data_IF_589620333835
#
_entry.id   IF_589620333835
#
_cell.length_a   1.000
_cell.length_b   1.000
_cell.length_c   1.000
_cell.angle_alpha   90.00
_cell.angle_beta   90.00
_cell.angle_gamma   90.00
#
_symmetry.space_group_name_H-M   'P 1'
#
loop_
_entity.id
_entity.type
_entity.pdbx_description
1 polymer ?
#
# COMPACT_ATOMS: atom_id res chain seq x y z
N UNK A 1 -15.94 3.77 -25.07
CA UNK A 1 -14.77 3.31 -24.77
C UNK A 1 -14.74 3.08 -23.67
N UNK A 2 -13.62 1.89 -23.10
CA UNK A 2 -13.17 1.45 -22.53
C UNK A 2 -12.22 2.53 -21.92
N UNK A 3 -12.33 3.06 -20.81
CA UNK A 3 -11.53 3.82 -19.91
C UNK A 3 -11.05 3.57 -18.87
N UNK A 4 -9.49 2.98 -18.44
CA UNK A 4 -9.15 2.65 -17.28
C UNK A 4 -8.23 3.80 -16.74
N UNK A 5 -8.72 3.91 -15.41
CA UNK A 5 -8.15 5.22 -14.55
C UNK A 5 -7.13 4.16 -13.23
N UNK A 6 -5.54 4.47 -13.38
CA UNK A 6 -4.76 3.92 -12.11
C UNK A 6 -4.52 4.98 -11.67
N UNK A 7 -4.76 5.03 -10.21
CA UNK A 7 -4.73 5.77 -9.35
C UNK A 7 -4.84 7.52 -8.78
N UNK A 8 -4.64 8.55 -8.51
CA UNK A 8 -5.20 9.93 -8.65
C UNK A 8 -4.52 10.70 -8.81
N UNK A 9 -4.19 10.69 -10.08
CA UNK A 9 -3.68 11.67 -11.15
C UNK A 9 -3.97 13.70 -10.44
N UNK A 10 -3.31 14.20 -10.83
CA UNK A 10 -3.78 15.77 -10.10
C UNK A 10 -4.27 16.42 -11.82
N UNK A 11 -5.80 17.21 -10.90
CA UNK A 11 -7.20 17.83 -11.76
C UNK A 11 -5.99 18.42 -12.95
N UNK A 12 -4.62 18.79 -12.97
CA UNK A 12 -4.06 19.67 -14.15
C UNK A 12 -3.62 18.72 -15.24
N UNK A 13 -4.00 17.27 -15.11
CA UNK A 13 -3.77 16.45 -16.33
C UNK A 13 -5.28 15.99 -16.70
N UNK A 14 -6.40 16.54 -16.24
CA UNK A 14 -7.83 16.25 -16.83
C UNK A 14 -8.16 14.75 -16.63
N UNK A 15 -8.23 14.00 -15.52
CA UNK A 15 -8.51 13.01 -15.41
C UNK A 15 -9.74 12.54 -15.98
N UNK A 16 -10.09 11.10 -16.55
CA UNK A 16 -11.43 10.52 -17.14
C UNK A 16 -12.19 10.87 -16.27
N UNK A 17 -13.63 11.25 -16.68
CA UNK A 17 -15.09 11.70 -15.36
C UNK A 17 -15.81 10.25 -15.74
N UNK A 18 -15.28 9.19 -16.66
CA UNK A 18 -16.21 8.31 -16.21
C UNK A 18 -14.49 7.13 -16.71
N UNK A 19 -14.22 6.67 -15.65
CA UNK A 19 -13.12 5.19 -16.15
C UNK A 19 -13.30 4.58 -15.00
N UNK A 20 -12.89 3.33 -15.11
CA UNK A 20 -12.54 2.23 -14.39
C UNK A 20 -11.26 1.93 -13.56
N UNK A 21 -11.93 2.42 -12.13
CA UNK A 21 -10.67 2.60 -11.17
C UNK A 21 -9.76 1.00 -11.22
N UNK A 22 -8.50 1.03 -11.07
CA UNK A 22 -7.88 0.05 -10.96
C UNK A 22 -6.54 -0.07 -10.18
N UNK A 23 -6.39 1.12 -9.39
CA UNK A 23 -5.65 1.26 -8.47
C UNK A 23 -5.61 0.42 -7.13
N UNK A 24 -4.37 -0.06 -6.43
CA UNK A 24 -4.55 -1.71 -5.85
C UNK A 24 -4.85 -0.52 -4.53
N UNK A 25 -4.65 0.71 -4.43
CA UNK A 25 -4.51 1.43 -3.13
C UNK A 25 -5.84 2.43 -3.48
N UNK A 26 -6.45 2.34 -3.79
CA UNK A 26 -8.01 2.25 -3.67
C UNK A 26 -9.36 1.48 -3.35
N UNK A 27 -9.67 1.05 -2.05
CA UNK A 27 -10.87 0.27 -1.98
C UNK A 27 -12.10 -0.09 -2.79
N UNK A 28 -12.43 -0.91 -3.45
CA UNK A 28 -13.28 -1.10 -4.17
C UNK A 28 -13.00 -1.23 -5.50
N UNK A 29 -12.07 -1.03 -6.06
CA UNK A 29 -11.07 -0.48 -7.42
C UNK A 29 -11.16 -2.25 -7.81
N UNK A 30 -11.10 -2.37 -9.07
CA UNK A 30 -10.73 -3.34 -10.23
C UNK A 30 -9.16 -3.74 -10.38
N UNK A 31 -9.11 -4.83 -10.05
CA UNK A 31 -7.65 -5.34 -10.06
C UNK A 31 -6.77 -4.61 -11.57
N UNK A 32 -6.12 -4.18 -11.86
CA UNK A 32 -5.61 -4.16 -13.49
C UNK A 32 -4.91 -5.20 -14.08
N UNK A 33 -4.20 -6.55 -13.07
CA UNK A 33 -4.08 -7.29 -13.51
C UNK A 33 -4.94 -8.56 -13.82
N UNK A 34 -6.41 -8.05 -13.89
CA UNK A 34 -7.54 -8.84 -13.71
C UNK A 34 -8.54 -8.45 -15.30
N UNK A 35 -7.56 -7.27 -15.88
CA UNK A 35 -8.30 -6.64 -17.32
C UNK A 35 -7.80 -7.97 -18.58
N UNK A 36 -8.63 -8.33 -18.95
CA UNK A 36 -8.37 -8.73 -20.40
C UNK A 36 -7.42 -8.27 -21.43
N UNK A 37 -6.37 -8.52 -21.76
CA UNK A 37 -5.56 -8.44 -22.70
C UNK A 37 -6.25 -7.59 -24.06
N UNK A 38 -6.01 -6.45 -24.83
CA UNK A 38 -6.56 -6.05 -25.44
C UNK A 38 -7.89 -5.39 -24.98
N UNK A 39 -8.87 -5.54 -24.02
CA UNK A 39 -9.33 -4.93 -23.84
C UNK A 39 -9.66 -3.47 -23.72
N UNK A 40 -8.86 -2.76 -23.37
CA UNK A 40 -8.62 -1.06 -23.11
C UNK A 40 -8.70 -0.40 -24.37
N UNK A 41 -9.46 0.57 -24.32
CA UNK A 41 -9.20 1.82 -25.50
C UNK A 41 -8.39 3.02 -25.35
N UNK A 42 -8.30 3.41 -23.64
CA UNK A 42 -7.42 4.31 -23.23
C UNK A 42 -7.31 4.04 -21.84
N UNK A 43 -5.76 4.29 -21.48
CA UNK A 43 -5.27 4.13 -20.00
C UNK A 43 -4.67 5.27 -19.66
N UNK A 44 -5.26 5.96 -18.14
CA UNK A 44 -4.45 7.16 -17.59
C UNK A 44 -3.68 6.53 -16.42
N UNK A 45 -2.35 6.85 -15.97
CA UNK A 45 -1.81 5.75 -15.10
C UNK A 45 -1.17 7.08 -14.51
N UNK A 46 -1.49 7.65 -13.10
CA UNK A 46 -0.80 8.40 -12.25
C UNK A 46 0.13 7.33 -11.76
N UNK A 47 1.81 7.34 -12.13
CA UNK A 47 2.30 6.19 -12.15
C UNK A 47 3.22 6.21 -10.45
N UNK A 48 3.43 4.92 -9.80
CA UNK A 48 3.89 4.59 -8.80
C UNK A 48 5.39 5.18 -8.60
N UNK A 49 5.73 5.27 -7.51
CA UNK A 49 7.38 6.12 -7.30
C UNK A 49 7.92 4.61 -7.38
N UNK A 50 8.19 3.38 -6.89
CA UNK A 50 8.62 2.16 -7.09
C UNK A 50 9.31 1.89 -8.22
N UNK A 51 10.55 1.43 -8.60
CA UNK A 51 11.20 0.99 -10.01
C UNK A 51 10.13 -0.56 -10.16
N UNK A 52 10.10 -1.25 -9.56
CA UNK A 52 9.77 -2.36 -10.20
C UNK A 52 8.52 -2.69 -9.91
N UNK A 53 7.69 -1.68 -9.17
CA UNK A 53 6.06 -1.82 -9.16
C UNK A 53 5.55 -0.66 -10.37
N UNK A 54 6.48 0.14 -10.58
CA UNK A 54 5.49 1.41 -11.64
C UNK A 54 6.03 0.73 -13.81
N UNK A 55 7.48 -0.60 -13.36
CA UNK A 55 7.33 -0.93 -14.56
C UNK A 55 6.07 -2.19 -14.67
N UNK A 56 6.02 -2.90 -13.17
CA UNK A 56 4.54 -4.07 -13.33
C UNK A 56 3.37 -3.32 -14.25
N UNK A 57 3.26 -1.97 -13.39
CA UNK A 57 1.58 -1.17 -13.70
C UNK A 57 1.60 -0.92 -15.14
N UNK A 58 3.33 -0.34 -15.92
CA UNK A 58 2.85 -0.08 -17.58
C UNK A 58 3.12 -1.36 -18.01
N UNK A 59 3.79 -2.66 -17.64
CA UNK A 59 3.27 -3.71 -18.90
C UNK A 59 1.93 -4.15 -18.76
N UNK A 60 1.44 -4.46 -17.38
CA UNK A 60 -0.01 -4.81 -17.28
C UNK A 60 -1.24 -3.85 -18.07
N UNK A 61 -1.12 -2.70 -18.38
CA UNK A 61 -1.29 -1.48 -19.45
C UNK A 61 -1.15 -1.38 -20.52
N UNK A 62 0.30 -2.16 -20.63
CA UNK A 62 0.42 -1.88 -21.98
C UNK A 62 -0.29 -3.56 -22.94
N UNK A 63 -0.36 -4.53 -21.90
CA UNK A 63 -1.24 -5.68 -22.18
C UNK A 63 -2.06 -5.58 -22.24
N UNK A 64 -2.92 -4.38 -21.38
CA UNK A 64 -4.81 -4.65 -21.25
C UNK A 64 -4.85 -3.57 -22.43
N UNK A 65 -4.04 -3.11 -23.53
CA UNK A 65 -4.03 -1.98 -24.35
C UNK A 65 -4.79 -2.93 -25.13
N UNK A 66 -5.58 -2.35 -26.35
CA UNK A 66 -5.81 -2.55 -27.47
C UNK A 66 -4.78 -2.08 -28.82
N UNK A 67 -4.26 -3.02 -29.63
CA UNK A 67 -3.63 -2.17 -30.36
C UNK A 67 -4.18 -0.63 -31.23
N UNK A 68 -3.58 0.46 -31.07
CA UNK A 68 -3.73 1.63 -31.84
C UNK A 68 -4.29 2.29 -30.14
N UNK A 69 -4.43 1.97 -29.65
CA UNK A 69 -4.86 2.09 -27.90
C UNK A 69 -4.23 3.54 -27.29
N UNK A 70 -4.28 4.40 -26.23
CA UNK A 70 -3.61 5.35 -25.74
C UNK A 70 -3.26 4.61 -24.41
N UNK A 71 -2.25 5.15 -24.02
CA UNK A 71 -1.73 4.74 -22.95
C UNK A 71 -1.21 6.74 -22.43
N UNK A 72 -1.49 6.46 -21.54
CA UNK A 72 -0.95 8.43 -21.07
C UNK A 72 -0.50 8.10 -19.20
N UNK A 73 0.85 8.56 -19.38
CA UNK A 73 1.30 8.40 -17.64
C UNK A 73 2.22 9.46 -17.43
N UNK A 74 2.01 9.66 -15.98
CA UNK A 74 2.50 10.81 -15.74
C UNK A 74 2.90 10.50 -13.68
N UNK A 75 4.08 10.81 -13.69
CA UNK A 75 4.84 10.80 -12.42
C UNK A 75 5.67 12.19 -12.08
N UNK A 76 5.44 12.70 -10.85
CA UNK A 76 6.14 13.64 -9.93
C UNK A 76 7.72 13.40 -10.38
N UNK A 77 8.17 14.33 -10.99
CA UNK A 77 9.82 14.39 -11.37
C UNK A 77 10.77 13.64 -10.79
N UNK A 78 10.63 13.62 -9.28
CA UNK A 78 11.52 13.33 -8.04
C UNK A 78 10.71 12.28 -7.49
N UNK A 79 9.57 11.44 -8.26
CA UNK A 79 9.13 10.56 -7.81
C UNK A 79 8.87 9.40 -8.82
N UNK A 80 10.16 9.50 -9.68
CA UNK A 80 9.79 8.39 -11.15
C UNK A 80 9.92 9.45 -12.43
N UNK A 81 8.96 9.97 -12.47
CA UNK A 81 8.86 10.87 -13.42
C UNK A 81 10.16 11.52 -14.51
N UNK A 82 10.94 11.48 -14.08
CA UNK A 82 12.09 11.83 -14.70
C UNK A 82 12.55 10.55 -15.52
N UNK A 83 12.56 9.33 -14.61
CA UNK A 83 12.60 7.67 -15.32
C UNK A 83 11.82 7.48 -16.37
N UNK A 84 10.24 7.89 -16.76
CA UNK A 84 9.41 6.86 -17.28
C UNK A 84 10.00 6.86 -18.62
N UNK A 85 10.10 7.77 -19.18
CA UNK A 85 10.32 8.07 -20.79
C UNK A 85 11.35 6.65 -20.83
N UNK A 86 12.85 6.66 -20.42
CA UNK A 86 13.52 5.37 -20.33
C UNK A 86 12.99 4.28 -19.99
N UNK A 87 12.05 3.73 -18.94
CA UNK A 87 11.36 2.90 -18.62
C UNK A 87 10.80 2.11 -19.68
N UNK A 88 9.75 3.68 -20.73
CA UNK A 88 8.86 3.12 -21.36
C UNK A 88 9.55 2.63 -22.73
N UNK A 89 10.70 2.77 -22.96
CA UNK A 89 11.87 2.81 -24.12
C UNK A 89 12.06 1.52 -23.85
N UNK A 90 11.95 1.02 -23.00
CA UNK A 90 12.48 -1.01 -22.44
C UNK A 90 11.56 -1.13 -22.81
N UNK A 91 10.38 -1.40 -23.19
CA UNK A 91 9.49 -1.69 -23.93
C UNK A 91 9.63 -1.42 -25.27
N UNK A 92 10.12 -1.21 -26.00
CA UNK A 92 10.13 -0.66 -27.23
C UNK A 92 9.12 -0.29 -27.79
N UNK A 93 8.93 0.81 -27.47
CA UNK A 93 7.49 1.42 -27.72
C UNK A 93 7.77 2.90 -27.66
N UNK A 94 7.56 3.85 -29.00
CA UNK A 94 7.41 5.07 -29.34
C UNK A 94 6.83 5.86 -28.51
N UNK A 95 7.50 6.99 -27.64
CA UNK A 95 6.58 7.72 -26.62
C UNK A 95 6.91 9.58 -26.68
N UNK A 96 5.54 9.99 -26.75
CA UNK A 96 5.66 11.23 -26.25
C UNK A 96 5.79 11.81 -25.24
N UNK A 97 6.64 12.71 -25.12
CA UNK A 97 7.46 13.36 -23.73
C UNK A 97 6.70 14.65 -23.63
N UNK A 98 6.16 15.08 -22.43
CA UNK A 98 5.98 16.74 -21.94
C UNK A 98 6.33 16.44 -20.86
N UNK A 99 6.19 17.81 -19.77
CA UNK A 99 6.51 18.06 -18.34
C UNK A 99 5.07 19.13 -18.05
N UNK A 100 5.02 19.27 -17.16
CA UNK A 100 3.67 20.03 -16.44
C UNK A 100 3.92 19.51 -15.28
N UNK A 101 3.67 20.89 -14.42
CA UNK A 101 3.27 20.97 -12.69
C UNK A 101 4.35 20.29 -11.99
N UNK A 102 5.61 20.48 -12.48
CA UNK A 102 6.79 19.17 -11.85
C UNK A 102 6.46 17.66 -11.89
N UNK A 103 5.69 17.39 -13.09
CA UNK A 103 5.54 16.08 -13.40
C UNK A 103 6.19 15.84 -14.71
N UNK A 104 6.32 14.68 -14.99
CA UNK A 104 6.51 13.84 -16.50
C UNK A 104 5.57 12.97 -17.04
N UNK A 105 4.94 13.75 -18.20
CA UNK A 105 3.79 12.97 -19.00
C UNK A 105 5.17 12.08 -19.81
N UNK A 106 4.04 11.13 -20.35
CA UNK A 106 4.79 10.31 -21.36
C UNK A 106 3.42 9.32 -21.98
N UNK A 107 3.24 9.41 -23.50
CA UNK A 107 2.28 9.14 -24.38
C UNK A 107 2.59 7.87 -25.34
N UNK A 108 2.08 7.21 -25.62
CA UNK A 108 2.09 6.03 -25.75
C UNK A 108 1.14 5.56 -26.71
N UNK A 109 1.09 5.25 -28.11
CA UNK A 109 0.03 4.19 -28.98
C UNK A 109 0.47 2.93 -28.88
N UNK A 110 -0.17 2.38 -28.45
CA UNK A 110 -0.36 0.75 -28.42
C UNK A 110 0.34 0.53 -30.16
N UNK A 111 1.15 -0.31 -30.33
CA UNK A 111 1.91 -0.72 -31.61
C UNK A 111 1.06 -2.31 -31.53
N UNK A 112 1.40 -2.64 -32.70
CA UNK A 112 1.22 -4.28 -33.03
C UNK A 112 1.71 -5.19 -32.28
N UNK A 113 1.63 -5.94 -32.05
CA UNK A 113 2.14 -6.65 -31.25
C UNK A 113 3.80 -7.64 -31.77
N UNK A 114 4.28 -6.56 -31.34
CA UNK A 114 6.03 -7.57 -31.63
C UNK A 114 6.86 -8.23 -30.62
N UNK A 115 7.62 -9.06 -31.27
CA UNK A 115 8.45 -10.36 -30.02
C UNK A 115 8.95 -9.66 -28.98
N UNK A 116 9.91 -8.64 -28.99
CA UNK A 116 10.49 -7.88 -27.85
C UNK A 116 9.94 -6.89 -27.33
N UNK A 117 8.78 -6.22 -27.21
CA UNK A 117 7.22 -5.53 -26.59
C UNK A 117 6.84 -7.04 -25.83
N UNK A 118 6.37 -7.86 -26.25
CA UNK A 118 5.44 -8.61 -25.32
C UNK A 118 6.89 -9.65 -24.71
N UNK A 119 7.54 -9.72 -25.26
CA UNK A 119 8.46 -10.26 -23.86
C UNK A 119 8.91 -9.15 -22.77
N UNK A 120 9.14 -7.93 -22.67
CA UNK A 120 9.51 -7.19 -21.78
C UNK A 120 8.25 -6.45 -21.44
N UNK A 121 6.82 -6.70 -22.14
CA UNK A 121 5.83 -6.45 -20.91
C UNK A 121 5.73 -8.08 -20.05
N UNK A 122 6.09 -9.51 -20.47
CA UNK A 122 6.18 -10.41 -19.66
C UNK A 122 7.48 -10.73 -18.63
N UNK A 123 8.58 -10.33 -18.79
CA UNK A 123 9.21 -10.03 -18.41
C UNK A 123 8.90 -8.65 -16.78
N UNK A 124 8.43 -8.35 -17.21
CA UNK A 124 8.02 -6.87 -15.85
C UNK A 124 7.05 -7.29 -15.52
N UNK A 125 5.88 -7.81 -15.77
CA UNK A 125 4.98 -8.61 -15.25
C UNK A 125 5.60 -9.60 -14.04
N UNK A 126 6.55 -10.73 -14.56
CA UNK A 126 6.85 -11.56 -13.41
C UNK A 126 7.82 -10.76 -12.72
N UNK A 127 8.98 -9.81 -12.91
CA UNK A 127 9.54 -8.80 -11.78
C UNK A 127 8.61 -8.31 -11.01
N UNK A 128 7.56 -7.79 -10.88
CA UNK A 128 6.68 -7.40 -10.20
C UNK A 128 5.44 -8.08 -9.63
N UNK A 129 5.77 -9.84 -9.58
CA UNK A 129 4.23 -10.65 -9.28
C UNK A 129 4.34 -10.45 -8.15
N UNK A 130 3.46 -10.86 -7.26
CA UNK A 130 3.34 -11.58 -6.01
C UNK A 130 4.27 -12.38 -5.74
N UNK A 131 4.75 -12.98 -4.68
CA UNK A 131 5.76 -13.89 -4.85
C UNK A 131 6.25 -14.38 -3.12
N UNK A 132 6.78 -15.47 -3.01
CA UNK A 132 7.13 -15.76 -1.88
C UNK A 132 8.21 -15.45 -1.93
N UNK A 133 8.75 -14.58 -0.84
CA UNK A 133 10.12 -13.43 -0.90
C UNK A 133 11.32 -14.46 -0.25
N UNK A 134 11.88 -14.62 -0.54
CA UNK A 134 13.24 -15.11 0.37
C UNK A 134 14.12 -14.54 0.93
N UNK A 135 14.13 -15.11 2.57
CA UNK A 135 14.58 -14.46 3.62
C UNK A 135 13.34 -13.76 4.16
N UNK A 136 12.32 -13.33 3.77
CA UNK A 136 10.93 -13.61 4.79
C UNK A 136 10.56 -14.42 4.92
N UNK A 137 10.06 -15.33 3.91
CA UNK A 137 9.90 -16.81 3.98
C UNK A 137 7.63 -16.55 4.10
N UNK A 138 7.73 -15.05 3.41
CA UNK A 138 6.42 -14.81 3.29
C UNK A 138 6.13 -14.31 1.99
N UNK A 139 4.83 -14.63 1.51
CA UNK A 139 4.32 -13.49 0.01
C UNK A 139 4.24 -12.59 0.27
N UNK A 140 4.90 -11.54 -0.72
CA UNK A 140 5.18 -10.16 -0.52
C UNK A 140 4.85 -9.93 -2.28
N UNK A 141 4.70 -8.80 -2.54
CA UNK A 141 4.75 -8.02 -3.67
C UNK A 141 5.68 -6.50 -4.12
N UNK A 142 6.37 -6.17 -5.57
CA UNK A 142 6.83 -4.89 -5.14
C UNK A 142 5.40 -3.51 -5.42
N UNK A 143 6.01 -2.77 -4.38
CA UNK A 143 5.25 -1.61 -3.84
C UNK A 143 4.27 -2.05 -2.51
N UNK A 144 4.35 -3.12 -1.86
CA UNK A 144 4.05 -3.30 -0.95
C UNK A 144 4.79 -2.55 0.57
N UNK A 145 4.67 -1.94 1.46
CA UNK A 145 5.44 -1.58 2.51
C UNK A 145 6.56 -2.56 2.52
N UNK A 146 7.71 -2.26 2.85
CA UNK A 146 8.89 -3.31 3.40
C UNK A 146 8.56 -4.49 2.24
N UNK A 147 8.43 -4.50 1.43
CA UNK A 147 8.15 -6.09 0.71
C UNK A 147 9.38 -7.16 0.46
N UNK A 148 10.49 -6.75 0.85
CA UNK A 148 11.28 -7.34 0.20
C UNK A 148 12.56 -7.80 1.74
N UNK A 149 11.80 -7.22 3.11
CA UNK A 149 12.60 -7.55 4.25
C UNK A 149 11.67 -7.26 5.36
N UNK A 150 12.04 -7.53 6.59
CA UNK A 150 11.26 -6.91 8.13
C UNK A 150 11.02 -5.68 8.05
N UNK A 151 10.25 -4.69 7.99
CA UNK A 151 10.38 -3.56 8.71
C UNK A 151 11.11 -3.31 10.14
N UNK A 152 11.84 -2.31 10.28
CA UNK A 152 12.94 -2.33 11.63
C UNK A 152 12.11 -2.11 12.55
N UNK A 153 11.39 -0.84 12.30
CA UNK A 153 9.95 -0.34 13.31
C UNK A 153 8.96 -1.94 13.69
N UNK A 154 8.27 -2.57 13.39
CA UNK A 154 8.03 -3.83 13.15
C UNK A 154 8.31 -4.64 13.85
N UNK A 155 9.51 -5.07 13.27
CA UNK A 155 10.49 -5.94 14.37
C UNK A 155 10.79 -5.47 15.57
N UNK A 156 10.95 -3.85 15.87
CA UNK A 156 10.77 -3.60 17.20
C UNK A 156 9.69 -4.10 18.13
N UNK A 157 8.64 -3.48 17.31
CA UNK A 157 7.52 -3.36 18.10
C UNK A 157 7.05 -4.71 18.45
N UNK A 158 7.30 -6.08 17.87
CA UNK A 158 7.58 -7.73 17.79
C UNK A 158 7.97 -7.97 19.14
N UNK A 159 9.36 -7.21 19.44
CA UNK A 159 9.93 -7.74 20.52
C UNK A 159 9.51 -7.21 22.17
N UNK A 160 8.70 -6.36 21.78
CA UNK A 160 8.23 -5.83 23.52
C UNK A 160 6.52 -6.08 23.11
N UNK A 161 6.11 -6.31 22.30
CA UNK A 161 4.73 -6.90 22.67
C UNK A 161 4.24 -7.91 23.53
N UNK A 162 3.68 -7.49 24.51
CA UNK A 162 3.54 -9.11 25.67
C UNK A 162 2.41 -9.78 24.72
N UNK A 163 2.02 -10.86 25.41
CA UNK A 163 0.98 -11.72 24.62
C UNK A 163 -0.44 -11.31 24.97
N UNK A 164 -0.94 -10.82 24.40
CA UNK A 164 -2.44 -9.91 23.87
C UNK A 164 -3.78 -11.18 24.22
N UNK A 165 -4.61 -10.49 24.37
CA UNK A 165 -5.85 -11.45 24.56
C UNK A 165 -6.90 -10.83 23.96
N UNK A 166 -8.46 -11.57 23.77
CA UNK A 166 -9.50 -10.64 23.48
C UNK A 166 -9.83 -10.72 21.69
N UNK A 167 -10.14 -9.45 21.39
CA UNK A 167 -10.41 -8.80 20.16
C UNK A 167 -9.67 -8.00 19.98
N UNK A 168 -8.91 -7.81 18.76
CA UNK A 168 -8.58 -6.47 18.34
C UNK A 168 -7.93 -6.35 16.67
N UNK A 169 -7.31 -5.49 16.68
CA UNK A 169 -6.81 -5.18 15.30
C UNK A 169 -5.46 -4.85 14.43
N UNK A 170 -5.05 -5.44 13.55
CA UNK A 170 -3.65 -4.59 13.24
C UNK A 170 -4.19 -3.70 12.16
N UNK A 171 -3.56 -2.19 12.54
CA UNK A 171 -4.10 -0.89 11.50
C UNK A 171 -2.92 -0.87 10.09
N UNK A 172 -2.60 -0.81 9.29
CA UNK A 172 -1.71 -0.98 8.23
C UNK A 172 -1.27 -2.09 8.26
N UNK A 173 -1.48 -3.30 8.27
CA UNK A 173 -0.87 -4.97 8.48
C UNK A 173 -0.02 -5.35 7.78
N UNK A 174 0.05 -4.46 6.45
CA UNK A 174 1.29 -5.20 5.14
C UNK A 174 0.80 -6.65 5.19
N UNK A 175 1.84 -6.95 4.81
CA UNK A 175 1.97 -8.30 4.58
C UNK A 175 1.46 -9.09 5.94
N UNK A 176 1.00 -8.80 6.71
CA UNK A 176 0.64 -9.62 8.19
C UNK A 176 1.43 -9.79 9.14
N UNK A 177 2.81 -9.15 9.15
CA UNK A 177 4.05 -9.30 9.91
C UNK A 177 3.82 -8.96 11.04
N UNK A 178 3.16 -8.12 11.99
CA UNK A 178 2.52 -8.14 13.43
C UNK A 178 1.66 -9.06 13.61
N UNK A 179 0.90 -9.27 12.83
CA UNK A 179 -0.12 -10.01 12.96
C UNK A 179 -0.04 -11.73 13.15
N UNK A 180 1.41 -12.20 12.85
CA UNK A 180 2.11 -13.38 13.24
C UNK A 180 2.42 -13.07 14.19
N UNK A 181 3.16 -12.73 15.17
CA UNK A 181 3.36 -12.12 16.19
C UNK A 181 1.94 -12.05 17.49
N UNK A 182 0.79 -11.42 17.00
CA UNK A 182 -0.35 -11.48 17.84
C UNK A 182 -1.10 -12.82 17.86
N UNK A 183 -0.78 -13.18 16.88
CA UNK A 183 -1.75 -14.86 16.98
C UNK A 183 -0.87 -16.22 17.73
N UNK A 184 0.35 -16.10 18.25
CA UNK A 184 0.95 -16.77 19.24
C UNK A 184 0.55 -16.95 20.51
N UNK A 185 -0.32 -15.65 20.90
CA UNK A 185 -1.21 -16.06 22.12
C UNK A 185 -2.54 -16.47 21.57
N UNK A 186 -3.31 -17.58 22.41
CA UNK A 186 -4.16 -18.47 22.17
C UNK A 186 -5.20 -17.60 22.92
N UNK A 187 -5.17 -16.19 23.77
CA UNK A 187 -6.06 -15.31 24.55
C UNK A 187 -6.50 -14.76 23.57
N UNK A 188 -5.95 -14.81 21.85
CA UNK A 188 -6.78 -13.74 21.09
C UNK A 188 -7.52 -14.49 20.97
N UNK A 189 -8.89 -13.80 20.54
CA UNK A 189 -10.19 -14.28 20.29
C UNK A 189 -10.42 -13.95 18.35
N UNK A 190 -10.26 -13.11 18.33
CA UNK A 190 -10.06 -12.22 16.94
C UNK A 190 -9.29 -11.15 16.74
N UNK A 191 -8.57 -11.28 15.50
CA UNK A 191 -7.71 -10.30 14.66
C UNK A 191 -8.18 -9.81 13.41
N UNK A 192 -8.80 -8.54 13.65
CA UNK A 192 -8.93 -7.94 12.16
C UNK A 192 -7.63 -7.32 11.62
N UNK A 193 -7.18 -7.79 10.58
CA UNK A 193 -5.92 -7.07 9.26
C UNK A 193 -6.87 -5.78 8.40
N UNK A 194 -6.17 -4.78 8.53
CA UNK A 194 -6.77 -3.59 7.74
C UNK A 194 -5.61 -2.76 6.89
N UNK A 195 -6.02 -2.89 5.22
CA UNK A 195 -4.61 -2.44 4.89
C UNK A 195 -5.20 -1.96 3.50
N UNK A 196 -4.76 -0.53 2.85
CA UNK A 196 -5.06 0.22 1.94
C UNK A 196 -5.18 -0.19 0.52
N UNK A 197 -3.52 -1.28 0.38
CA UNK A 197 -3.25 -1.62 -0.36
C UNK A 197 -3.78 -3.10 -0.60
N UNK A 198 -4.73 -3.03 -1.50
CA UNK A 198 -5.25 -4.56 -2.03
C UNK A 198 -4.01 -5.72 -2.02
N UNK A 199 -2.62 -5.14 -2.46
CA UNK A 199 -2.13 -6.37 -2.68
C UNK A 199 -0.98 -6.86 -0.92
N UNK A 200 -1.55 -6.07 -0.04
CA UNK A 200 -0.63 -6.41 1.17
C UNK A 200 -1.74 -6.90 1.80
N UNK A 201 -2.94 -6.63 1.51
CA UNK A 201 -4.31 -7.96 2.12
C UNK A 201 -4.09 -9.12 1.44
N UNK A 202 -4.21 -8.79 0.38
CA UNK A 202 -3.82 -10.52 -0.66
C UNK A 202 -2.64 -11.43 -0.17
N UNK A 203 -1.27 -10.61 0.17
CA UNK A 203 -0.10 -11.08 0.90
C UNK A 203 -0.17 -11.92 2.28
N UNK A 204 -0.99 -10.79 3.15
CA UNK A 204 -1.47 -10.96 4.33
C UNK A 204 -2.58 -12.11 4.39
N UNK A 205 -3.64 -12.39 3.62
CA UNK A 205 -4.04 -13.66 3.44
C UNK A 205 -3.47 -15.42 3.03
N UNK A 206 -2.37 -15.19 2.73
CA UNK A 206 -1.64 -16.04 2.61
C UNK A 206 -0.52 -16.17 3.65
N UNK A 207 -0.28 -15.18 4.22
CA UNK A 207 0.82 -15.29 5.15
C UNK A 207 0.55 -16.00 6.67
N UNK A 208 -0.90 -15.32 6.99
CA UNK A 208 -1.68 -15.48 8.31
C UNK A 208 -2.74 -16.35 8.01
N UNK A 209 -2.36 -17.55 7.88
CA UNK A 209 -3.55 -18.58 7.67
C UNK A 209 -3.84 -19.01 9.64
N UNK A 210 -4.92 -18.34 9.79
CA UNK A 210 -5.56 -18.76 11.06
C UNK A 210 -6.69 -18.46 11.15
N UNK A 211 -7.89 -19.53 12.07
CA UNK A 211 -9.08 -19.35 11.74
C UNK A 211 -10.25 -17.65 12.17
N UNK A 212 -8.82 -17.04 13.38
CA UNK A 212 -9.25 -16.35 14.11
C UNK A 212 -9.48 -14.70 13.29
N UNK A 213 -8.53 -14.97 12.43
CA UNK A 213 -8.47 -13.65 11.11
C UNK A 213 -9.31 -12.85 10.25
N UNK A 214 -9.75 -11.88 9.85
CA UNK A 214 -10.61 -11.17 9.13
C UNK A 214 -9.44 -10.29 8.51
N UNK A 215 -9.88 -9.80 7.02
CA UNK A 215 -8.96 -9.18 6.35
C UNK A 215 -10.06 -8.24 5.58
N UNK A 216 -9.60 -6.86 5.64
CA UNK A 216 -10.18 -5.84 5.51
C UNK A 216 -9.34 -4.70 4.31
N UNK A 217 -9.81 -5.01 3.11
CA UNK A 217 -9.27 -4.14 1.98
C UNK A 217 -9.97 -2.08 1.96
N UNK A 218 -9.50 -1.62 3.06
CA UNK A 218 -10.12 -0.50 3.56
C UNK A 218 -8.84 0.48 3.94
N UNK A 219 -9.39 1.63 3.54
CA UNK A 219 -8.38 3.02 4.56
C UNK A 219 -9.16 3.19 5.40
N UNK A 220 -7.75 3.12 6.57
CA UNK A 220 -8.51 2.63 8.42
C UNK A 220 -9.30 4.55 8.53
N UNK A 221 -8.65 5.14 7.95
CA UNK A 221 -9.51 6.74 8.30
C UNK A 221 -11.37 6.50 8.00
N UNK A 222 -11.77 5.73 7.42
CA UNK A 222 -13.16 5.03 6.95
C UNK A 222 -13.53 4.09 7.74
N UNK A 223 -12.59 3.38 8.24
CA UNK A 223 -13.67 2.27 8.94
C UNK A 223 -14.73 2.29 10.40
N UNK A 224 -15.49 2.05 10.43
CA UNK A 224 -16.09 2.34 12.29
C UNK A 224 -15.79 1.66 13.09
N UNK A 225 -15.70 2.73 14.28
CA UNK A 225 -15.00 2.82 15.14
C UNK A 225 -16.20 2.33 16.39
N UNK A 226 -16.65 1.03 16.46
CA UNK A 226 -17.26 0.54 17.44
C UNK A 226 -17.21 0.13 18.49
N UNK A 227 -15.79 0.66 19.23
CA UNK A 227 -15.64 0.39 20.58
C UNK A 227 -15.81 -0.38 21.68
N UNK A 228 -15.33 -1.71 20.87
CA UNK A 228 -15.17 -2.86 21.15
C UNK A 228 -14.16 -3.67 21.44
N UNK A 229 -13.15 -3.35 20.99
CA UNK A 229 -11.89 -4.01 20.96
C UNK A 229 -10.92 -3.79 22.03
N UNK A 230 -10.30 -5.10 22.53
CA UNK A 230 -9.37 -4.94 23.28
C UNK A 230 -7.79 -4.27 23.43
N UNK A 231 -7.68 -4.89 22.33
CA UNK A 231 -6.03 -4.28 21.46
C UNK A 231 -6.37 -3.64 20.17
N UNK A 232 -5.27 -2.64 19.83
CA UNK A 232 -4.71 -2.34 18.48
C UNK A 232 -3.27 -2.40 18.77
N UNK A 233 -2.87 -3.09 17.29
CA UNK A 233 -1.27 -2.59 16.85
C UNK A 233 -0.99 -1.93 15.88
N UNK A 234 -0.01 -1.59 15.83
CA UNK A 234 0.23 -0.62 14.53
C UNK A 234 1.47 -0.03 14.17
N UNK A 235 2.01 -0.24 12.85
CA UNK A 235 3.01 0.89 12.26
C UNK A 235 2.79 1.70 11.38
N UNK A 236 2.05 2.77 11.45
CA UNK A 236 1.28 3.56 10.95
C UNK A 236 1.85 4.07 9.58
N UNK A 237 1.37 4.03 7.90
CA UNK A 237 2.17 4.97 7.58
C UNK A 237 2.81 6.32 7.85
N UNK A 238 3.70 6.64 7.37
CA UNK A 238 4.67 7.80 7.44
C UNK A 238 4.40 8.74 6.14
N UNK A 239 4.26 8.57 4.91
CA UNK A 239 4.36 8.61 3.69
C UNK A 239 3.29 8.53 3.01
N UNK A 240 2.11 9.70 2.26
CA UNK A 240 1.40 9.42 1.67
C UNK A 240 2.07 10.36 -0.12
N UNK A 241 2.12 9.66 -0.89
CA UNK A 241 2.36 9.93 -2.20
C UNK A 241 3.93 10.37 -2.06
N UNK A 242 4.82 10.21 -1.46
CA UNK A 242 5.81 10.45 -0.84
C UNK A 242 6.22 11.89 -0.12
N UNK A 243 5.20 12.47 0.54
CA UNK A 243 5.73 13.51 1.44
C UNK A 243 4.94 13.25 2.77
N UNK A 244 6.36 13.39 3.36
CA UNK A 244 5.84 13.00 5.20
C UNK A 244 4.33 13.56 5.54
N UNK A 245 3.36 12.27 5.59
CA UNK A 245 2.01 13.12 6.17
C UNK A 245 2.00 12.59 7.57
N UNK A 246 2.51 13.56 8.81
CA UNK A 246 2.02 13.72 9.99
C UNK A 246 0.51 13.03 10.22
N UNK A 247 -0.17 13.71 9.66
CA UNK A 247 -1.80 13.91 9.55
C UNK A 247 -2.11 12.11 9.65
N UNK A 248 -1.79 12.00 8.60
CA UNK A 248 -2.03 10.29 8.84
C UNK A 248 -2.18 9.16 9.59
N UNK A 249 -0.97 9.61 10.20
CA UNK A 249 -0.68 8.84 11.75
C UNK A 249 -1.33 9.13 12.43
N UNK A 250 -1.60 10.61 12.73
CA UNK A 250 -2.42 11.19 13.59
C UNK A 250 -3.83 10.57 13.66
N UNK A 251 -4.11 10.41 12.45
CA UNK A 251 -5.56 10.05 11.82
C UNK A 251 -5.84 8.54 12.90
N UNK A 252 -4.90 7.49 12.39
CA UNK A 252 -4.56 6.11 12.42
C UNK A 252 -4.68 6.21 13.93
N UNK A 253 -3.77 7.06 14.74
CA UNK A 253 -4.13 7.17 16.49
C UNK A 253 -5.81 7.26 16.51
N UNK A 254 -6.09 8.14 16.58
CA UNK A 254 -7.81 8.47 16.58
C UNK A 254 -8.54 7.42 16.08
N UNK A 255 -8.47 6.94 15.48
CA UNK A 255 -9.50 5.71 14.71
C UNK A 255 -8.25 4.57 16.11
N UNK A 256 -7.78 4.72 15.92
CA UNK A 256 -7.75 3.25 16.88
C UNK A 256 -8.26 3.33 18.48
N UNK A 257 -8.12 5.08 18.87
CA UNK A 257 -8.53 5.07 20.20
C UNK A 257 -10.40 4.60 20.27
N UNK A 258 -10.73 5.06 19.33
CA UNK A 258 -12.29 4.94 18.20
C UNK A 258 -12.68 4.06 18.71
N UNK A 259 -11.99 2.71 18.06
CA UNK A 259 -12.32 1.14 18.26
C UNK A 259 -11.98 0.39 19.39
N UNK A 260 -11.16 1.02 20.27
CA UNK A 260 -11.16 0.47 21.56
C UNK A 260 -12.26 1.02 22.50
N UNK A 261 -12.43 -0.78 23.39
CA UNK A 261 -13.09 -0.31 24.69
C UNK A 261 -12.58 0.25 25.91
N UNK A 262 -13.20 0.91 26.88
CA UNK A 262 -12.57 1.29 28.01
C UNK A 262 -11.38 0.69 28.50
N UNK A 263 -10.80 1.25 28.77
CA UNK A 263 -9.31 0.41 29.12
C UNK A 263 -8.78 -0.67 28.14
N UNK A 264 -9.55 -1.13 26.43
CA UNK A 264 -8.30 -1.24 25.69
C UNK A 264 -6.75 -0.40 25.23
N UNK A 265 -5.94 -0.83 24.82
CA UNK A 265 -4.71 -0.70 25.13
C UNK A 265 -4.46 -0.98 23.20
N UNK A 266 -3.60 0.10 22.71
CA UNK A 266 -2.94 0.60 21.65
C UNK A 266 -1.25 -0.09 21.34
N UNK A 267 -0.78 -0.48 20.60
CA UNK A 267 0.61 -0.70 20.44
C UNK A 267 0.80 0.20 19.03
N UNK A 268 1.73 1.29 19.34
CA UNK A 268 2.39 1.47 18.42
C UNK A 268 3.92 1.76 18.37
N UNK A 269 4.89 1.32 17.28
CA UNK A 269 6.16 2.48 16.89
C UNK A 269 5.84 3.41 15.69
N UNK A 270 6.76 4.27 15.74
CA UNK A 270 6.43 5.33 15.34
C UNK A 270 8.00 5.67 14.95
N UNK A 271 8.41 6.43 13.56
CA UNK A 271 9.58 7.09 13.43
C UNK A 271 9.96 7.63 14.51
N UNK A 272 10.91 8.23 15.03
CA UNK A 272 11.90 9.27 16.83
C UNK A 272 11.24 10.44 16.12
N UNK A 273 11.37 11.33 15.01
CA UNK A 273 11.20 12.26 14.48
C UNK A 273 9.83 12.67 14.62
N UNK A 274 8.62 12.02 14.26
CA UNK A 274 7.32 12.31 14.47
C UNK A 274 6.65 12.89 15.26
N UNK A 275 5.70 13.52 15.33
CA UNK A 275 5.30 14.59 16.95
C UNK A 275 3.89 13.59 17.31
N UNK A 276 3.92 12.70 17.35
CA UNK A 276 2.65 11.65 17.79
C UNK A 276 2.50 11.70 19.12
N UNK A 277 3.01 12.22 20.16
CA UNK A 277 3.13 12.27 21.38
C UNK A 277 2.01 13.17 22.23
N UNK A 278 1.44 14.32 21.12
CA UNK A 278 0.29 14.93 21.54
C UNK A 278 -0.80 14.67 21.61
N UNK A 279 -1.17 13.70 20.27
CA UNK A 279 -2.18 13.11 19.76
C UNK A 279 -2.47 11.86 20.98
N UNK A 280 -1.60 11.26 21.08
CA UNK A 280 -1.35 9.90 22.08
C UNK A 280 -2.43 10.23 22.93
N UNK A 281 -1.57 11.31 23.52
CA UNK A 281 -2.02 11.90 24.94
C UNK A 281 -3.46 12.68 25.10
N UNK A 282 -3.75 13.08 23.76
CA UNK A 282 -5.21 13.69 23.89
C UNK A 282 -6.57 12.22 23.89
N UNK A 283 -6.05 11.72 22.84
CA UNK A 283 -6.88 10.32 22.66
C UNK A 283 -7.07 9.31 23.60
N UNK A 284 -5.75 9.64 24.28
CA UNK A 284 -5.61 8.14 25.46
C UNK A 284 -5.45 8.64 26.94
N UNK A 285 -5.94 8.14 28.04
CA UNK A 285 -5.82 8.14 29.11
C UNK A 285 -4.33 7.99 30.16
N UNK A 286 -3.74 6.94 29.26
CA UNK A 286 -2.41 6.82 30.04
C UNK A 286 -1.55 6.15 28.52
N UNK A 287 -0.11 6.91 28.13
CA UNK A 287 0.78 6.59 27.59
C UNK A 287 1.84 6.36 27.94
N UNK A 288 2.71 5.11 27.22
CA UNK A 288 3.90 4.85 28.04
C UNK A 288 5.10 4.11 27.30
N UNK A 289 5.85 4.85 27.26
CA UNK A 289 6.98 4.54 25.72
C UNK A 289 7.60 3.28 26.44
N UNK A 290 7.56 2.32 25.48
CA UNK A 290 7.84 0.79 25.96
C UNK A 290 9.16 0.69 25.17
N UNK A 291 10.28 1.30 24.38
CA UNK A 291 11.22 1.57 23.55
C UNK A 291 11.38 2.54 22.99
N UNK A 292 13.39 2.74 22.98
CA UNK A 292 13.48 3.50 21.94
C UNK A 292 14.81 3.38 21.58
N UNK A 293 14.87 2.68 20.05
CA UNK A 293 16.21 2.04 19.26
C UNK A 293 15.58 2.18 17.75
N UNK A 294 16.95 2.33 17.06
CA UNK A 294 17.28 2.01 15.86
C UNK A 294 16.47 3.19 15.08
N UNK A 295 16.15 4.28 15.36
CA UNK A 295 16.04 5.96 14.73
C UNK A 295 14.27 5.36 15.24
N UNK A 296 13.75 4.55 16.01
CA UNK A 296 12.00 4.80 16.47
C UNK A 296 11.70 4.62 17.66
N UNK A 297 10.21 4.91 17.83
CA UNK A 297 9.81 5.36 19.51
C UNK A 297 8.72 3.98 19.63
N UNK A 298 8.92 3.28 20.95
CA UNK A 298 7.44 2.38 20.87
C UNK A 298 6.87 2.94 21.90
N UNK A 299 5.11 2.95 21.63
CA UNK A 299 4.36 3.27 22.89
C UNK A 299 2.96 2.11 23.15
N UNK A 300 2.99 1.97 24.47
CA UNK A 300 1.67 1.53 24.97
C UNK A 300 0.84 2.80 25.24
N UNK A 301 -0.60 2.76 24.71
CA UNK A 301 -1.68 3.60 25.35
C UNK A 301 -2.50 2.89 25.25
N UNK A 302 -3.13 3.50 26.83
CA UNK A 302 -4.41 2.79 27.10
C UNK A 302 -5.83 3.95 27.24
N UNK A 303 -6.86 3.77 26.73
CA UNK A 303 -8.09 4.58 26.62
C UNK A 303 -8.91 4.59 27.75
#
# INVERSE_FOLDING_TARGET
>A
MNTILYGRPPLVFDPPGAATQTSPLIPGSTPLESLEPGSADEIMIYAPPGVLERRYTLALALKALKVGGRLDVMAPKDKGGSRLKKELEAFSVEIGETAKAHHRRCVVIRPEAMPDLERAIDAAIEAGAPRLVEGLEAWSQPGVFAWDRIDGGSALLAQVLPPLKGAGADLGCGYGALSTVVLRSPAVTALKLVDTDRRAVEAAKRNVEDPRTSFDWADVRTIDEAGDLDFVVMNPPFHDGGAEDRRLGQAFIRKAAGMLKKGGVLWLVANRHLPYEAELKDAFKRVTPVGDGGGYKLFEATK
#
